data_IF_740867456525
#
_entry.id   IF_740867456525
#
_cell.length_a   1.000
_cell.length_b   1.000
_cell.length_c   1.000
_cell.angle_alpha   90.00
_cell.angle_beta   90.00
_cell.angle_gamma   90.00
#
_symmetry.space_group_name_H-M   'P 1'
#
loop_
_entity.id
_entity.type
_entity.pdbx_description
1 polymer ?
#
# COMPACT_ATOMS: atom_id res chain seq x y z
N UNK A 1 0.23 27.93 -2.65
CA UNK A 1 -0.49 26.35 -3.29
C UNK A 1 0.83 25.75 -4.29
N UNK A 2 0.97 24.43 -3.99
CA UNK A 2 2.30 23.67 -4.56
C UNK A 2 1.55 22.30 -5.70
N UNK A 3 2.66 22.05 -6.38
CA UNK A 3 2.13 21.52 -7.13
C UNK A 3 1.39 19.76 -6.60
N UNK A 4 1.94 19.74 -5.59
CA UNK A 4 1.97 18.19 -5.28
C UNK A 4 0.79 18.09 -4.52
N UNK A 5 -0.20 18.95 -3.94
CA UNK A 5 -1.46 19.21 -3.72
C UNK A 5 -2.90 18.84 -5.03
N UNK A 6 -2.11 18.93 -6.25
CA UNK A 6 -2.58 18.82 -7.62
C UNK A 6 -2.15 17.71 -7.94
N UNK A 7 -1.49 16.42 -7.87
CA UNK A 7 -1.21 15.50 -8.53
C UNK A 7 -1.57 14.51 -7.77
N UNK A 8 -2.34 13.25 -8.23
CA UNK A 8 -2.28 12.36 -7.85
C UNK A 8 -1.19 11.00 -8.48
N UNK A 9 -0.54 10.29 -7.41
CA UNK A 9 0.54 9.45 -7.92
C UNK A 9 -0.08 8.41 -7.23
N UNK A 10 -0.76 7.17 -8.33
CA UNK A 10 -0.96 5.83 -7.69
C UNK A 10 0.38 4.87 -8.56
N UNK A 11 0.45 4.32 -7.20
CA UNK A 11 1.66 3.17 -7.02
C UNK A 11 1.20 1.75 -7.01
N UNK A 12 1.75 0.90 -7.85
CA UNK A 12 1.57 -0.31 -7.49
C UNK A 12 2.79 -1.14 -6.65
N UNK A 13 2.53 -2.15 -5.69
CA UNK A 13 3.35 -2.39 -4.80
C UNK A 13 3.57 -4.17 -4.36
N UNK A 14 4.34 -4.53 -5.03
CA UNK A 14 4.72 -6.00 -4.00
C UNK A 14 5.68 -6.14 -3.10
N UNK A 15 5.07 -6.81 -2.20
CA UNK A 15 6.33 -6.79 -1.07
C UNK A 15 6.47 -8.99 -1.11
N UNK A 16 7.84 -8.54 -0.87
CA UNK A 16 8.60 -10.21 -0.96
C UNK A 16 9.03 -10.24 0.87
N UNK A 17 9.08 -11.52 1.12
CA UNK A 17 9.90 -11.72 2.31
C UNK A 17 8.64 -12.49 3.42
N UNK A 18 9.12 -12.21 4.97
CA UNK A 18 8.24 -12.75 5.69
C UNK A 18 7.07 -11.65 6.17
N UNK A 19 6.49 -11.74 5.33
CA UNK A 19 4.91 -10.26 5.34
C UNK A 19 3.65 -10.96 5.46
N UNK A 20 3.64 -12.69 5.29
CA UNK A 20 2.19 -12.79 5.78
C UNK A 20 2.34 -13.78 7.39
N UNK A 21 1.18 -13.46 7.55
CA UNK A 21 0.74 -13.96 9.49
C UNK A 21 1.99 -13.25 10.40
N UNK A 22 2.20 -12.09 10.35
CA UNK A 22 2.80 -11.31 11.28
C UNK A 22 2.59 -9.75 11.30
N UNK A 23 1.08 -10.02 10.79
CA UNK A 23 0.48 -8.28 11.11
C UNK A 23 0.72 -7.20 10.06
N UNK A 24 1.24 -7.66 9.14
CA UNK A 24 1.46 -7.01 7.50
C UNK A 24 0.94 -5.89 6.97
N UNK A 25 -0.45 -6.45 6.60
CA UNK A 25 -1.55 -5.97 6.34
C UNK A 25 -2.50 -4.75 7.28
N UNK A 26 -2.45 -5.03 8.47
CA UNK A 26 -2.87 -4.18 9.24
C UNK A 26 -1.88 -3.04 9.66
N UNK A 27 -0.37 -3.27 9.52
CA UNK A 27 0.50 -2.29 9.96
C UNK A 27 0.34 -1.26 8.49
N UNK A 28 0.01 -1.84 7.11
CA UNK A 28 -0.16 -1.30 6.03
C UNK A 28 -1.59 -0.27 6.31
N UNK A 29 -2.66 -0.80 6.36
CA UNK A 29 -3.65 -0.29 6.91
C UNK A 29 -3.71 1.12 7.75
N UNK A 30 -3.04 0.90 8.78
CA UNK A 30 -3.17 1.60 9.63
C UNK A 30 -1.87 2.82 9.69
N UNK A 31 -0.18 2.52 8.38
CA UNK A 31 0.24 3.59 8.17
C UNK A 31 -0.81 4.16 6.48
N UNK A 32 -1.76 3.74 6.33
CA UNK A 32 -2.35 4.58 5.02
C UNK A 32 -3.12 5.93 6.10
N UNK A 33 -3.65 5.27 6.80
CA UNK A 33 -4.23 6.49 7.61
C UNK A 33 -3.52 8.00 8.23
N UNK A 34 -2.20 7.53 8.93
CA UNK A 34 -1.29 7.87 9.40
C UNK A 34 -0.82 8.89 7.74
N UNK A 35 -0.44 8.60 7.15
CA UNK A 35 -0.38 9.61 5.81
C UNK A 35 -1.19 10.05 4.57
N UNK A 36 -2.77 9.54 5.22
CA UNK A 36 -3.54 9.75 4.40
C UNK A 36 -3.45 9.86 3.35
N UNK A 37 -3.60 8.67 2.50
CA UNK A 37 -3.72 7.94 1.46
C UNK A 37 -4.69 6.98 1.20
N UNK A 38 -4.85 6.66 0.23
CA UNK A 38 -6.00 5.51 -0.65
C UNK A 38 -5.54 4.60 -0.92
N UNK A 39 -6.37 3.22 -1.10
CA UNK A 39 -5.83 2.19 -1.98
C UNK A 39 -6.27 1.06 -1.00
N UNK A 40 -5.65 -0.30 -1.25
CA UNK A 40 -6.24 -1.19 -0.63
C UNK A 40 -4.37 -1.86 -0.27
N UNK A 41 -4.91 -3.50 0.33
CA UNK A 41 -3.68 -3.70 0.39
C UNK A 41 -4.35 -5.72 0.53
N UNK A 42 -3.52 -6.77 -0.08
CA UNK A 42 -4.30 -7.68 -0.20
C UNK A 42 -2.97 -9.02 0.15
N UNK A 43 -3.10 -10.08 0.70
CA UNK A 43 -1.66 -11.18 0.46
C UNK A 43 -2.28 -11.76 -0.76
N UNK A 44 -1.31 -12.50 -1.60
CA UNK A 44 -1.02 -13.34 -2.41
C UNK A 44 -1.10 -14.53 -2.13
N UNK A 45 -1.14 -15.77 -2.67
CA UNK A 45 -1.13 -17.29 -2.78
C UNK A 45 0.24 -17.26 -2.77
N UNK A 46 1.00 -16.49 -3.36
CA UNK A 46 2.37 -17.09 -3.38
C UNK A 46 3.11 -16.29 -2.02
N UNK A 47 2.88 -16.08 -1.16
CA UNK A 47 3.31 -15.46 -0.17
C UNK A 47 3.67 -13.76 -0.26
N UNK A 48 3.51 -13.47 -1.15
CA UNK A 48 3.41 -11.77 -1.20
C UNK A 48 2.60 -11.11 -0.93
N UNK A 49 2.50 -9.50 -0.28
CA UNK A 49 1.93 -8.65 -0.10
C UNK A 49 1.62 -7.82 -1.78
N UNK A 50 0.85 -7.02 -2.10
CA UNK A 50 0.17 -6.52 -2.77
C UNK A 50 -0.29 -5.33 -2.48
N UNK A 51 -0.09 -4.22 -2.62
CA UNK A 51 -0.96 -2.68 -2.57
C UNK A 51 -0.90 -2.08 -3.72
N UNK A 52 -2.37 -1.12 -3.62
CA UNK A 52 -2.13 0.08 -4.51
C UNK A 52 -2.44 1.23 -3.41
N UNK A 53 -1.43 2.42 -3.79
CA UNK A 53 -1.67 3.20 -2.92
C UNK A 53 -1.53 5.03 -3.57
N UNK A 54 -2.34 5.61 -3.55
CA UNK A 54 -2.68 6.62 -4.30
C UNK A 54 -3.02 8.10 -3.23
N UNK A 55 -2.50 8.83 -3.97
CA UNK A 55 -2.60 10.46 -3.22
C UNK A 55 -1.26 11.01 -3.14
N UNK A 56 -1.25 12.33 -2.79
CA UNK A 56 0.12 13.35 -2.87
C UNK A 56 1.57 12.33 -2.93
N UNK A 57 2.34 13.11 -4.22
CA UNK A 57 3.50 11.96 -4.44
C UNK A 57 4.36 11.92 -3.29
N UNK A 58 4.14 12.89 -2.36
CA UNK A 58 5.04 13.46 -1.04
C UNK A 58 4.68 12.10 -0.43
N UNK A 59 3.54 11.89 0.23
CA UNK A 59 2.64 11.41 0.79
C UNK A 59 2.59 9.65 0.44
N UNK A 60 2.86 9.00 -0.73
CA UNK A 60 2.78 8.29 -1.16
C UNK A 60 4.57 7.80 -0.82
N UNK A 61 5.24 8.64 -1.10
CA UNK A 61 6.60 8.04 -0.96
C UNK A 61 6.90 7.57 0.59
N UNK A 62 6.71 8.69 1.53
CA UNK A 62 6.68 8.08 2.55
C UNK A 62 5.67 6.77 2.99
N UNK A 63 4.47 6.76 2.62
CA UNK A 63 3.75 5.83 2.48
C UNK A 63 4.62 3.86 2.54
N UNK A 64 5.46 4.02 1.01
CA UNK A 64 6.06 3.57 0.92
C UNK A 64 7.69 2.73 1.40
N UNK A 65 8.01 3.67 1.95
CA UNK A 65 9.11 3.82 3.14
C UNK A 65 8.57 3.46 3.94
N UNK A 66 7.49 3.05 4.49
CA UNK A 66 6.48 2.60 5.79
C UNK A 66 6.19 1.03 5.06
N UNK A 67 6.01 0.77 3.70
CA UNK A 67 5.97 -0.34 3.38
C UNK A 67 7.25 -1.45 3.52
N UNK A 68 8.28 -0.59 3.15
CA UNK A 68 9.67 -1.30 3.21
C UNK A 68 10.07 -1.77 4.30
N UNK A 69 10.14 -1.22 5.60
CA UNK A 69 10.35 -1.38 6.99
C UNK A 69 9.45 -2.28 7.68
N UNK A 70 7.99 -2.51 7.15
CA UNK A 70 7.12 -2.88 7.52
C UNK A 70 6.88 -3.44 9.58
N UNK A 71 6.14 -3.66 10.26
CA UNK A 71 6.03 -3.75 11.37
C UNK A 71 7.24 -4.77 11.91
N UNK A 72 7.45 -4.78 13.38
CA UNK A 72 8.51 -5.42 14.11
C UNK A 72 8.99 -7.23 13.25
N UNK A 73 7.79 -7.90 13.42
CA UNK A 73 7.58 -9.01 13.52
C UNK A 73 7.81 -9.44 12.12
N UNK A 74 7.94 -8.67 11.08
CA UNK A 74 7.71 -8.91 9.24
C UNK A 74 9.66 -8.68 8.86
N UNK A 75 9.70 -9.10 7.96
CA UNK A 75 11.06 -8.70 7.31
C UNK A 75 10.98 -8.91 5.64
N UNK A 76 11.42 -7.73 5.27
CA UNK A 76 10.92 -7.42 3.95
C UNK A 76 12.39 -7.61 3.00
N UNK A 77 12.55 -8.20 2.38
CA UNK A 77 13.22 -8.91 1.70
C UNK A 77 13.37 -7.99 0.22
N UNK A 78 12.44 -7.61 -0.31
CA UNK A 78 11.76 -6.38 -1.44
C UNK A 78 10.97 -6.10 -1.99
N UNK A 79 11.12 -4.72 -1.97
CA UNK A 79 9.90 -4.48 -2.96
C UNK A 79 9.85 -3.72 -4.15
N UNK A 80 9.23 -4.45 -4.89
CA UNK A 80 8.84 -3.71 -5.97
C UNK A 80 7.94 -2.85 -6.26
N UNK A 81 7.82 -1.38 -7.08
CA UNK A 81 6.97 -0.42 -6.96
C UNK A 81 7.14 0.39 -8.38
N UNK A 82 6.14 0.15 -8.82
CA UNK A 82 5.76 0.98 -10.15
C UNK A 82 4.36 1.85 -10.36
N UNK A 83 4.58 2.23 -11.32
CA UNK A 83 2.97 2.99 -11.74
C UNK A 83 1.91 2.20 -11.94
N UNK A 84 0.89 3.02 -11.54
CA UNK A 84 -0.34 1.77 -11.69
C UNK A 84 -1.33 3.01 -12.08
N UNK A 85 -2.85 2.24 -12.79
CA UNK A 85 -3.74 2.98 -13.09
C UNK A 85 -4.90 3.54 -12.21
N UNK A 86 -5.68 4.54 -12.38
CA UNK A 86 -7.08 4.23 -11.41
C UNK A 86 -7.95 2.89 -11.39
N UNK A 87 -7.58 2.62 -12.36
CA UNK A 87 -8.79 1.68 -12.46
C UNK A 87 -8.52 0.34 -11.10
N UNK A 88 -7.07 0.45 -10.91
CA UNK A 88 -6.95 -0.22 -9.77
C UNK A 88 -7.68 -0.01 -8.39
N UNK A 89 -8.02 1.11 -8.47
CA UNK A 89 -8.56 1.36 -6.69
C UNK A 89 -10.11 1.34 -7.02
N UNK A 90 -10.52 0.85 -8.09
CA UNK A 90 -11.82 0.21 -8.09
C UNK A 90 -12.19 -0.66 -7.55
N UNK A 91 -11.27 -2.19 -6.91
CA UNK A 91 -11.18 -3.08 -6.19
C UNK A 91 -11.49 -2.80 -4.84
N UNK A 92 -11.28 -1.00 -4.13
CA UNK A 92 -11.97 -1.66 -2.67
C UNK A 92 -13.10 -1.20 -2.86
N UNK A 93 -13.96 -1.53 -1.66
CA UNK A 93 -15.54 -1.64 -1.89
C UNK A 93 -15.60 0.23 -1.73
N UNK A 94 -17.00 0.82 -2.13
CA UNK A 94 -17.52 2.00 -1.97
C UNK A 94 -17.43 2.08 -0.47
N UNK A 95 -17.11 3.50 -0.45
CA UNK A 95 -16.62 4.33 0.51
C UNK A 95 -15.26 4.20 1.85
N UNK A 96 -14.64 3.05 1.14
CA UNK A 96 -13.25 2.77 2.20
C UNK A 96 -12.28 3.44 1.69
N UNK A 97 -11.54 4.24 2.23
CA UNK A 97 -10.30 5.31 2.09
C UNK A 97 -9.18 4.44 1.75
N UNK A 98 -8.69 3.14 2.63
CA UNK A 98 -8.41 2.28 2.79
C UNK A 98 -8.89 0.91 2.76
N UNK A 99 -8.27 -0.39 1.85
CA UNK A 99 -9.17 -1.04 2.19
C UNK A 99 -7.91 -2.31 2.47
N UNK A 100 -8.27 -3.55 3.14
CA UNK A 100 -7.91 -4.83 3.08
C UNK A 100 -8.87 -6.11 2.34
N UNK A 101 -8.40 -6.54 1.60
CA UNK A 101 -8.71 -7.57 0.42
C UNK A 101 -8.89 -8.48 0.70
N UNK A 102 -9.77 -9.43 0.18
CA UNK A 102 -9.47 -11.02 0.18
C UNK A 102 -7.99 -11.36 -0.06
N UNK A 103 -7.20 -12.35 -0.07
CA UNK A 103 -6.02 -13.22 -0.91
C UNK A 103 -6.57 -13.52 -2.01
N UNK A 104 -5.67 -13.10 -2.96
CA UNK A 104 -5.84 -13.71 -3.91
C UNK A 104 -4.81 -14.51 -4.67
#
# INVERSE_FOLDING_TARGET
MTADSAHVTIRHVTVRGRVQGVGYRAFVVAAAETHGVEGWVRNRRDGTVEAVIAGPSSAVAVMIAACRRGPSMARVDALDDQPAVADLLRLRPLGEVFAELATL
#
